data_IF_417066084888
#
_entry.id   IF_417066084888
#
_cell.length_a   1.000
_cell.length_b   1.000
_cell.length_c   1.000
_cell.angle_alpha   90.00
_cell.angle_beta   90.00
_cell.angle_gamma   90.00
#
_symmetry.space_group_name_H-M   'P 1'
#
loop_
_entity.id
_entity.type
_entity.pdbx_description
1 polymer ?
#
# COMPACT_ATOMS: atom_id res chain seq x y z
N UNK A 1 -30.58 -25.08 -23.27
CA UNK A 1 -30.70 -23.66 -22.65
C UNK A 1 -30.27 -23.97 -21.27
N UNK A 2 -29.09 -23.65 -21.00
CA UNK A 2 -27.86 -23.28 -19.69
C UNK A 2 -27.96 -22.40 -18.62
N UNK A 3 -28.74 -22.34 -17.88
CA UNK A 3 -28.81 -21.54 -16.96
C UNK A 3 -26.87 -21.30 -16.57
N UNK A 4 -26.91 -19.98 -17.02
CA UNK A 4 -25.53 -19.32 -16.10
C UNK A 4 -24.90 -19.09 -14.75
N UNK A 5 -25.17 -20.23 -14.25
CA UNK A 5 -24.89 -20.05 -12.33
C UNK A 5 -23.79 -18.79 -12.45
N UNK A 6 -24.70 -17.89 -11.96
CA UNK A 6 -23.73 -16.60 -11.23
C UNK A 6 -22.76 -16.91 -10.20
N UNK A 7 -21.47 -17.06 -10.86
CA UNK A 7 -20.10 -17.40 -9.85
C UNK A 7 -20.38 -16.08 -8.74
N UNK A 8 -20.49 -16.77 -7.23
CA UNK A 8 -20.13 -15.89 -6.34
C UNK A 8 -19.21 -15.09 -5.58
N UNK A 9 -18.87 -14.06 -5.79
CA UNK A 9 -17.61 -13.03 -5.48
C UNK A 9 -17.70 -12.12 -3.90
N UNK A 10 -17.31 -12.83 -3.08
CA UNK A 10 -16.77 -12.45 -1.79
C UNK A 10 -15.52 -13.15 -0.98
N UNK A 11 -15.09 -12.34 -0.48
CA UNK A 11 -13.62 -12.93 0.74
C UNK A 11 -14.16 -14.41 0.71
N UNK A 12 -13.64 -15.43 0.08
CA UNK A 12 -13.70 -16.57 0.26
C UNK A 12 -14.76 -17.11 1.29
N UNK A 13 -16.12 -17.45 0.87
CA UNK A 13 -16.70 -17.62 2.55
C UNK A 13 -15.97 -18.97 3.38
N UNK A 14 -15.39 -20.02 2.65
CA UNK A 14 -14.33 -20.64 3.72
C UNK A 14 -12.99 -20.02 4.48
N UNK A 15 -12.50 -18.67 3.92
CA UNK A 15 -11.77 -18.14 4.37
C UNK A 15 -12.56 -17.39 5.81
N UNK A 16 -13.35 -16.58 5.79
CA UNK A 16 -14.15 -15.87 6.95
C UNK A 16 -14.83 -17.53 8.08
N UNK A 17 -15.38 -18.55 7.16
CA UNK A 17 -15.76 -19.72 7.84
C UNK A 17 -14.51 -20.24 8.81
N UNK A 18 -13.52 -20.36 7.95
CA UNK A 18 -12.13 -20.56 8.90
C UNK A 18 -11.61 -19.83 10.00
N UNK A 19 -11.67 -18.59 9.58
CA UNK A 19 -11.25 -17.53 10.80
C UNK A 19 -12.46 -17.56 11.81
N UNK A 20 -13.76 -17.87 11.59
CA UNK A 20 -14.60 -17.87 12.31
C UNK A 20 -14.21 -19.15 13.62
N UNK A 21 -13.99 -20.51 12.98
CA UNK A 21 -13.54 -21.45 13.62
C UNK A 21 -12.43 -21.48 14.30
N UNK A 22 -11.32 -20.40 13.95
CA UNK A 22 -10.33 -20.52 14.90
C UNK A 22 -9.93 -20.92 16.52
N UNK A 23 -9.82 -22.32 16.65
CA UNK A 23 -9.72 -22.77 17.96
C UNK A 23 -8.77 -22.27 19.20
N UNK A 24 -7.78 -21.57 18.58
CA UNK A 24 -6.04 -20.96 19.22
C UNK A 24 -5.75 -19.91 18.82
N UNK A 25 -4.72 -19.52 19.07
CA UNK A 25 -3.37 -18.19 18.65
C UNK A 25 -2.92 -18.62 17.54
N UNK A 26 -2.63 -19.99 17.13
CA UNK A 26 -1.63 -20.21 15.99
C UNK A 26 -2.88 -20.41 15.17
N UNK A 27 -3.90 -20.92 14.64
CA UNK A 27 -5.18 -20.42 13.96
C UNK A 27 -5.67 -19.17 13.43
N UNK A 28 -5.03 -18.31 14.16
CA UNK A 28 -5.14 -17.18 13.57
C UNK A 28 -3.77 -16.13 12.92
N UNK A 29 -2.75 -16.89 13.06
CA UNK A 29 -1.56 -16.20 12.51
C UNK A 29 -1.86 -16.59 10.82
N UNK A 30 -2.39 -17.47 10.53
CA UNK A 30 -2.21 -17.35 9.11
C UNK A 30 -3.41 -15.60 8.15
N UNK A 31 -4.14 -15.65 9.09
CA UNK A 31 -5.13 -14.82 8.67
C UNK A 31 -4.10 -13.19 8.97
N UNK A 32 -3.78 -13.47 10.37
CA UNK A 32 -2.83 -11.48 10.43
C UNK A 32 -1.58 -11.82 9.44
N UNK A 33 -0.86 -13.08 9.15
CA UNK A 33 -0.13 -12.95 8.03
C UNK A 33 -0.90 -12.16 6.43
N UNK A 34 -2.27 -12.82 6.78
CA UNK A 34 -2.70 -12.49 5.26
C UNK A 34 -3.31 -10.75 5.42
N UNK A 35 -3.06 -10.48 6.25
CA UNK A 35 -3.46 -8.67 6.81
C UNK A 35 -2.16 -7.93 6.47
N UNK A 36 -0.97 -8.89 7.17
CA UNK A 36 0.44 -7.99 6.24
C UNK A 36 0.58 -8.27 4.95
N UNK A 37 0.15 -9.19 4.41
CA UNK A 37 0.30 -8.86 3.29
C UNK A 37 -0.85 -8.27 1.98
N UNK A 38 -1.84 -8.10 2.82
CA UNK A 38 -3.22 -7.33 2.23
C UNK A 38 -2.53 -5.96 2.28
N UNK A 39 -2.13 -5.33 3.69
CA UNK A 39 -1.75 -4.11 3.45
C UNK A 39 -0.13 -3.60 3.07
N UNK A 40 0.45 -4.58 2.77
CA UNK A 40 1.65 -4.66 1.54
C UNK A 40 1.40 -4.26 0.47
N UNK A 41 0.48 -4.77 -0.36
CA UNK A 41 -0.40 -5.07 -1.53
C UNK A 41 -1.02 -4.30 -2.20
N UNK A 42 -1.16 -2.80 -1.41
CA UNK A 42 -1.43 -1.36 -1.64
C UNK A 42 -0.40 -0.90 -1.66
N UNK A 43 0.43 -0.89 -1.36
CA UNK A 43 1.88 -0.03 -1.41
C UNK A 43 1.86 0.56 -2.49
N UNK A 44 2.65 -0.73 -3.20
CA UNK A 44 3.53 -0.75 -4.86
C UNK A 44 2.79 -0.03 -5.44
N UNK A 45 1.26 -0.18 -5.68
CA UNK A 45 0.27 0.26 -7.05
C UNK A 45 0.47 1.60 -6.18
N UNK A 46 0.14 2.53 -4.91
CA UNK A 46 -0.12 3.60 -4.46
C UNK A 46 1.29 4.87 -4.66
N UNK A 47 2.65 4.12 -4.61
CA UNK A 47 3.29 4.35 -5.04
C UNK A 47 3.87 4.48 -5.93
N UNK A 48 3.92 3.68 -7.31
CA UNK A 48 3.36 3.31 -8.49
C UNK A 48 2.99 5.12 -8.97
N UNK A 49 2.04 5.13 -8.92
CA UNK A 49 0.68 6.37 -8.85
C UNK A 49 1.95 7.55 -8.71
N UNK A 50 2.19 7.64 -7.23
CA UNK A 50 2.92 8.96 -6.86
C UNK A 50 4.62 9.11 -7.55
N UNK A 51 5.05 8.20 -7.73
CA UNK A 51 6.28 8.29 -8.42
C UNK A 51 6.28 8.68 -9.84
N UNK A 52 5.19 8.36 -10.39
CA UNK A 52 4.58 8.92 -12.09
C UNK A 52 4.31 10.79 -11.94
N UNK A 53 4.22 11.58 -10.56
CA UNK A 53 3.80 12.57 -10.77
C UNK A 53 5.21 13.69 -10.94
N UNK A 54 4.81 14.69 -11.70
CA UNK A 54 6.14 15.35 -11.93
C UNK A 54 6.57 16.52 -10.94
N UNK A 55 7.93 16.85 -10.48
CA UNK A 55 8.08 17.75 -9.23
C UNK A 55 7.13 18.70 -9.77
N UNK A 56 6.34 19.62 -8.84
CA UNK A 56 5.59 20.28 -9.09
C UNK A 56 4.25 20.31 -9.41
N UNK A 57 3.78 19.17 -10.08
CA UNK A 57 2.98 19.24 -10.28
C UNK A 57 2.01 18.23 -9.90
N UNK A 58 0.55 18.30 -9.83
CA UNK A 58 -0.68 17.67 -9.23
C UNK A 58 -0.32 17.36 -7.60
N UNK A 59 0.13 18.69 -6.75
CA UNK A 59 0.97 18.58 -5.44
C UNK A 59 -0.59 18.01 -4.35
N UNK A 60 -1.53 18.94 -4.60
CA UNK A 60 -2.58 18.05 -3.97
C UNK A 60 -2.97 16.60 -3.78
N UNK A 61 -2.47 16.02 -5.24
CA UNK A 61 -3.02 14.50 -5.37
C UNK A 61 -1.79 13.74 -4.75
N UNK A 62 -0.37 14.36 -5.25
CA UNK A 62 0.62 13.45 -4.62
C UNK A 62 0.94 13.67 -3.02
N UNK A 63 0.26 14.21 -1.94
CA UNK A 63 -0.02 14.55 -1.06
C UNK A 63 -0.99 13.95 -0.30
N UNK A 64 -1.93 13.54 -0.70
CA UNK A 64 -2.66 12.69 -0.73
C UNK A 64 -2.69 11.17 -1.05
N UNK A 65 -1.99 10.97 -1.80
CA UNK A 65 -1.28 9.24 -1.88
C UNK A 65 0.00 9.45 -1.10
N UNK A 66 0.58 10.18 -0.48
CA UNK A 66 1.85 10.04 -0.23
C UNK A 66 0.88 9.84 1.37
N UNK A 67 0.27 10.55 2.04
CA UNK A 67 -0.17 9.95 3.32
C UNK A 67 -1.28 9.13 3.31
N UNK A 68 -1.53 8.61 2.26
CA UNK A 68 -2.58 6.86 2.17
C UNK A 68 -1.08 6.14 2.13
N UNK A 69 -0.20 5.76 1.40
CA UNK A 69 0.85 5.22 1.56
C UNK A 69 1.80 5.23 2.86
N UNK A 70 1.50 5.84 3.64
CA UNK A 70 2.36 6.50 4.86
C UNK A 70 1.62 5.30 6.14
N UNK A 71 -0.48 5.43 5.83
CA UNK A 71 -1.19 5.24 6.68
C UNK A 71 -0.88 3.68 6.42
N UNK A 72 -1.01 2.82 4.90
CA UNK A 72 -0.76 1.63 4.75
C UNK A 72 0.73 0.89 5.40
N UNK A 73 1.78 1.78 5.39
CA UNK A 73 2.80 1.24 6.08
C UNK A 73 2.81 1.06 7.30
N UNK A 74 1.90 1.83 8.24
CA UNK A 74 1.58 1.77 9.69
C UNK A 74 0.64 0.69 10.07
N UNK A 75 -0.44 0.52 9.28
CA UNK A 75 -1.72 -0.59 8.66
C UNK A 75 -0.64 -2.32 9.19
N UNK A 76 0.41 -2.16 7.89
CA UNK A 76 1.45 -3.29 7.92
C UNK A 76 1.53 -3.42 9.32
N UNK A 77 2.77 -2.52 9.77
CA UNK A 77 3.53 -2.23 11.28
C UNK A 77 2.28 -2.74 12.56
N UNK A 78 0.83 -2.38 12.82
CA UNK A 78 -0.25 -2.87 13.41
C UNK A 78 -0.03 -4.60 13.22
N UNK A 79 -0.65 -4.77 12.01
CA UNK A 79 -0.63 -6.17 11.68
C UNK A 79 -0.23 -6.98 12.55
N UNK A 80 1.36 -6.68 11.53
CA UNK A 80 2.55 -7.49 12.05
C UNK A 80 2.91 -7.34 13.84
N UNK A 81 2.30 -6.34 14.43
CA UNK A 81 2.40 -6.77 16.06
C UNK A 81 1.56 -7.49 16.52
N UNK A 82 0.45 -7.38 16.36
CA UNK A 82 -0.83 -7.84 16.69
C UNK A 82 -0.30 -9.78 16.39
N UNK A 83 0.38 -9.60 15.19
CA UNK A 83 0.92 -11.00 15.06
C UNK A 83 1.47 -11.31 15.95
N UNK A 84 2.35 -10.89 15.93
CA UNK A 84 3.70 -10.92 17.14
C UNK A 84 2.87 -10.99 18.84
N UNK A 85 2.07 -10.16 19.23
CA UNK A 85 1.37 -10.26 20.02
C UNK A 85 0.81 -11.50 20.66
N UNK A 86 0.34 -11.86 19.70
CA UNK A 86 -0.21 -13.61 19.74
C UNK A 86 0.68 -14.75 19.32
N UNK A 87 2.03 -14.68 19.70
CA UNK A 87 2.82 -15.74 19.56
C UNK A 87 3.06 -16.31 18.12
N UNK A 88 2.97 -15.42 17.35
CA UNK A 88 3.22 -15.77 15.80
C UNK A 88 4.35 -14.74 15.11
N UNK A 89 4.56 -14.81 13.92
CA UNK A 89 5.92 -14.15 13.68
C UNK A 89 5.52 -13.83 11.75
N UNK A 90 5.74 -12.57 11.65
CA UNK A 90 5.38 -11.85 9.97
C UNK A 90 6.61 -12.82 8.82
N UNK A 91 6.32 -12.89 8.10
CA UNK A 91 6.99 -13.61 7.30
C UNK A 91 6.90 -12.42 5.80
N UNK A 92 7.65 -11.77 5.86
CA UNK A 92 8.00 -10.65 5.01
C UNK A 92 8.96 -10.54 3.48
N UNK A 93 10.47 -11.12 4.45
CA UNK A 93 11.76 -11.15 3.57
C UNK A 93 11.22 -12.67 2.17
N UNK A 94 10.58 -12.91 1.59
CA UNK A 94 10.25 -13.95 0.70
C UNK A 94 9.95 -13.70 -0.65
N UNK A 95 9.88 -14.26 -1.87
CA UNK A 95 9.62 -13.82 -3.06
C UNK A 95 7.88 -13.75 -3.39
N UNK A 96 6.94 -14.82 -3.02
CA UNK A 96 5.84 -14.91 -2.38
C UNK A 96 5.01 -13.88 -1.49
N UNK A 97 5.56 -13.21 -0.98
CA UNK A 97 5.14 -11.71 0.16
C UNK A 97 4.72 -10.85 -0.81
N UNK A 98 5.44 -10.38 -2.26
CA UNK A 98 5.14 -9.80 -3.28
C UNK A 98 4.29 -9.83 -4.02
N UNK A 99 3.01 -9.75 -4.17
CA UNK A 99 1.72 -10.20 -4.89
C UNK A 99 2.18 -9.80 -6.26
N UNK A 100 1.06 -11.25 -7.72
CA UNK A 100 1.92 -10.77 -8.46
C UNK A 100 1.05 -8.73 -9.07
N UNK A 101 1.70 -8.26 -9.93
CA UNK A 101 0.93 -7.52 -10.29
C UNK A 101 1.31 -7.82 -11.83
N UNK A 102 0.48 -7.53 -12.96
CA UNK A 102 -1.64 -6.67 -12.46
C UNK A 102 -1.64 -8.51 -11.58
N UNK A 103 -2.92 -8.45 -10.76
CA UNK A 103 -3.19 -9.53 -10.49
C UNK A 103 -4.01 -9.01 -9.10
N UNK A 104 -4.92 -10.06 -8.62
CA UNK A 104 -6.10 -9.84 -7.21
C UNK A 104 -5.22 -9.23 -6.06
N UNK A 105 -5.97 -9.09 -5.62
CA UNK A 105 -5.58 -8.41 -3.75
C UNK A 105 -5.50 -10.22 -3.30
N UNK A 106 -4.60 -9.87 -2.13
CA UNK A 106 -4.61 -11.08 -1.27
C UNK A 106 -5.84 -11.61 -0.59
N UNK A 107 -6.32 -12.67 -0.79
CA UNK A 107 -6.98 -13.47 0.17
C UNK A 107 -8.53 -13.29 -0.97
N UNK A 108 -8.27 -12.35 -2.16
CA UNK A 108 -9.25 -11.91 -3.32
C UNK A 108 -10.57 -11.00 -2.86
N UNK A 109 -9.90 -10.53 -1.77
CA UNK A 109 -10.93 -9.14 -1.26
C UNK A 109 -11.24 -8.78 -2.68
N UNK A 110 -12.87 -8.28 -3.06
CA UNK A 110 -13.33 -7.95 -4.19
C UNK A 110 -12.58 -8.82 -5.33
N UNK A 111 -13.02 -10.26 -5.62
CA UNK A 111 -12.89 -10.80 -6.85
C UNK A 111 -13.51 -10.47 -8.07
N UNK A 112 -12.38 -10.30 -8.82
CA UNK A 112 -12.22 -9.58 -10.30
C UNK A 112 -11.74 -8.04 -10.19
N UNK A 113 -11.49 -7.58 -8.96
CA UNK A 113 -10.43 -6.52 -9.24
C UNK A 113 -8.83 -7.06 -9.10
N UNK A 114 -8.35 -6.75 -10.44
CA UNK A 114 -7.01 -6.97 -10.80
C UNK A 114 -6.46 -5.27 -10.67
N UNK A 115 -5.07 -5.53 -9.57
CA UNK A 115 -4.58 -4.53 -9.10
C UNK A 115 -3.18 -4.21 -10.01
N UNK A 116 -2.73 -2.98 -10.33
CA UNK A 116 -1.45 -2.98 -11.43
C UNK A 116 -0.85 -2.04 -11.13
N UNK A 117 0.48 -2.31 -11.53
CA UNK A 117 1.69 -0.62 -11.45
C UNK A 117 1.26 0.24 -12.83
N UNK A 118 0.92 1.71 -12.33
CA UNK A 118 0.23 2.36 -13.65
C UNK A 118 0.72 3.54 -13.04
N UNK A 119 1.00 4.99 -13.95
CA UNK A 119 1.08 6.08 -13.83
C UNK A 119 -0.32 6.43 -12.99
N UNK A 120 -0.49 7.99 -12.45
CA UNK A 120 -1.61 8.45 -11.97
C UNK A 120 -2.80 9.09 -12.91
N UNK A 121 -3.19 8.01 -12.93
CA UNK A 121 -4.39 9.14 -13.68
C UNK A 121 -5.70 8.60 -13.05
N UNK A 122 -7.16 9.75 -13.30
CA UNK A 122 -8.44 9.23 -12.20
C UNK A 122 -9.12 8.29 -12.46
N UNK A 123 -8.59 7.67 -13.87
CA UNK A 123 -9.52 6.38 -13.64
C UNK A 123 -9.12 5.33 -13.00
N UNK A 124 -7.58 4.96 -12.63
CA UNK A 124 -7.21 4.47 -12.42
C UNK A 124 -7.14 4.73 -10.48
N UNK A 125 -7.38 5.96 -9.94
CA UNK A 125 -7.97 6.67 -9.00
C UNK A 125 -9.29 5.85 -8.51
N UNK A 126 -10.34 5.76 -9.35
CA UNK A 126 -11.74 5.66 -9.57
C UNK A 126 -11.83 4.22 -9.51
N UNK A 127 -11.14 3.56 -10.41
CA UNK A 127 -11.59 2.08 -10.46
C UNK A 127 -11.09 1.41 -10.33
N UNK A 128 -9.94 1.83 -9.21
CA UNK A 128 -8.90 0.93 -8.58
C UNK A 128 -8.72 0.84 -7.27
N UNK A 129 -8.23 2.34 -6.89
CA UNK A 129 -8.06 2.61 -5.71
C UNK A 129 -8.95 2.80 -4.96
N UNK A 130 -9.90 3.58 -5.02
CA UNK A 130 -11.47 3.63 -4.95
C UNK A 130 -11.64 2.23 -4.57
N UNK A 131 -11.87 1.43 -5.19
CA UNK A 131 -12.16 0.07 -4.87
C UNK A 131 -11.56 -0.83 -3.80
N UNK A 132 -10.11 -0.68 -3.92
CA UNK A 132 -9.56 -0.99 -2.85
C UNK A 132 -10.35 -0.77 -1.30
N UNK A 133 -10.28 0.67 -1.07
CA UNK A 133 -10.40 1.14 -0.24
C UNK A 133 -12.31 1.14 0.06
N UNK A 134 -13.01 0.40 -0.78
CA UNK A 134 -14.43 0.82 -0.99
C UNK A 134 -15.37 0.27 0.75
N UNK A 135 -16.01 1.05 1.73
CA UNK A 135 -16.41 0.92 2.79
C UNK A 135 -17.33 -0.02 2.67
N UNK A 136 -18.33 -0.41 3.86
CA UNK A 136 -19.07 -1.44 3.84
C UNK A 136 -20.28 -0.94 3.14
N UNK A 137 -20.51 0.33 4.03
CA UNK A 137 -21.98 1.06 3.34
C UNK A 137 -20.91 2.61 3.20
N UNK A 138 -20.96 2.56 1.68
CA UNK A 138 -20.35 4.25 1.14
C UNK A 138 -20.87 4.77 1.48
N UNK A 139 -20.68 6.01 1.72
CA UNK A 139 -21.93 7.33 2.10
C UNK A 139 -22.12 8.15 1.04
N UNK A 140 -22.67 8.17 0.41
CA UNK A 140 -23.23 8.89 -1.30
C UNK A 140 -23.31 10.71 -0.91
N UNK A 141 -21.98 11.05 -1.42
CA UNK A 141 -22.09 12.83 -1.11
C UNK A 141 -22.30 13.71 -2.41
N UNK A 142 -23.08 14.28 -2.41
CA UNK A 142 -22.95 15.34 -3.62
C UNK A 142 -21.95 15.67 -4.09
N UNK A 143 -21.63 14.70 -5.62
CA UNK A 143 -20.53 15.26 -6.78
C UNK A 143 -21.27 16.10 -7.50
N UNK A 144 -19.60 16.84 -8.26
CA UNK A 144 -20.05 17.38 -9.66
C UNK A 144 -20.09 16.19 -10.80
N UNK A 145 -19.85 15.12 -10.45
CA UNK A 145 -19.69 13.62 -11.47
C UNK A 145 -20.43 12.71 -10.78
N UNK A 146 -20.85 11.64 -11.86
CA UNK A 146 -22.24 10.53 -11.16
C UNK A 146 -20.72 9.59 -10.73
N UNK A 147 -21.26 8.80 -9.89
CA UNK A 147 -20.54 7.62 -9.43
C UNK A 147 -21.06 6.35 -10.24
N UNK A 148 -20.12 5.41 -10.62
CA UNK A 148 -20.06 4.02 -10.66
C UNK A 148 -21.25 2.78 -9.34
N UNK A 149 -22.25 2.33 -10.12
CA UNK A 149 -23.41 1.76 -8.85
C UNK A 149 -23.31 1.12 -8.25
N UNK A 150 -24.00 0.93 -7.44
CA UNK A 150 -24.07 -0.44 -5.99
C UNK A 150 -23.88 -1.62 -6.35
N UNK A 151 -23.13 -2.48 -5.15
CA UNK A 151 -23.15 -4.17 -5.24
C UNK A 151 -22.85 -4.35 -4.19
N UNK A 152 -23.80 -5.51 -3.05
CA UNK A 152 -22.93 -6.45 -2.23
C UNK A 152 -21.72 -7.28 -2.10
N UNK A 153 -20.94 -6.46 -1.75
CA UNK A 153 -19.22 -7.46 -1.02
C UNK A 153 -19.14 -7.11 0.26
N UNK A 154 -17.70 -8.49 0.81
CA UNK A 154 -16.80 -8.31 1.90
C UNK A 154 -15.85 -6.92 1.77
N UNK A 155 -15.95 -6.66 2.59
CA UNK A 155 -14.51 -5.69 2.48
C UNK A 155 -13.38 -5.21 3.42
N UNK A 156 -12.41 -4.69 3.45
CA UNK A 156 -11.29 -4.99 4.68
C UNK A 156 -11.48 -5.02 5.57
N UNK A 157 -12.39 -4.29 6.26
CA UNK A 157 -13.34 -4.29 7.07
C UNK A 157 -14.03 -5.22 7.55
N UNK A 158 -15.00 -6.13 7.15
CA UNK A 158 -15.56 -7.58 7.62
C UNK A 158 -14.63 -8.33 7.74
N UNK A 159 -13.32 -7.88 6.90
CA UNK A 159 -11.82 -9.02 7.72
C UNK A 159 -11.11 -8.73 9.02
N UNK A 160 -11.25 -7.36 9.04
CA UNK A 160 -10.97 -6.88 10.74
C UNK A 160 -12.34 -7.43 11.55
N UNK A 161 -13.24 -7.17 11.14
CA UNK A 161 -13.90 -7.49 11.85
C UNK A 161 -14.24 -8.80 12.38
N UNK A 162 -13.97 -9.65 11.52
CA UNK A 162 -13.46 -11.14 11.61
C UNK A 162 -12.94 -11.57 12.84
N UNK A 163 -11.45 -10.96 12.12
CA UNK A 163 -10.38 -10.92 13.14
C UNK A 163 -10.32 -10.53 14.66
N UNK A 164 -10.91 -9.07 14.65
CA UNK A 164 -11.40 -8.77 15.90
C UNK A 164 -12.54 -9.78 16.86
N UNK A 165 -13.16 -9.81 16.47
CA UNK A 165 -14.16 -10.92 16.99
C UNK A 165 -13.67 -12.20 17.27
N UNK A 166 -12.75 -12.51 16.60
CA UNK A 166 -12.07 -13.62 17.22
C UNK A 166 -11.27 -13.79 18.06
N UNK A 167 -10.25 -12.96 18.26
CA UNK A 167 -9.23 -12.47 19.27
C UNK A 167 -9.92 -11.82 20.49
N UNK A 168 -11.27 -11.51 20.08
CA UNK A 168 -11.81 -11.08 21.80
C UNK A 168 -12.81 -12.65 22.29
N UNK A 169 -12.89 -13.11 21.37
CA UNK A 169 -13.58 -15.06 21.30
C UNK A 169 -12.72 -15.71 22.43
N UNK A 170 -11.37 -15.62 21.87
CA UNK A 170 -10.29 -16.73 22.40
C UNK A 170 -9.87 -16.06 23.75
N UNK A 171 -10.25 -14.63 23.66
CA UNK A 171 -9.60 -13.95 25.23
C UNK A 171 -8.37 -13.88 25.40
N UNK A 172 -7.99 -12.88 26.69
CA UNK A 172 -6.28 -12.78 27.12
C UNK A 172 -5.15 -14.34 26.66
N UNK A 173 -5.65 -15.26 26.66
CA UNK A 173 -5.27 -15.90 27.13
C UNK A 173 -4.06 -16.52 25.51
N UNK A 174 -4.78 -15.81 24.83
CA UNK A 174 -3.35 -16.31 23.02
C UNK A 174 -2.32 -14.80 23.47
N UNK A 175 -2.23 -14.07 24.13
CA UNK A 175 -1.51 -12.86 24.04
C UNK A 175 0.02 -13.61 25.21
N UNK A 176 0.57 -14.74 24.10
CA UNK A 176 1.89 -15.27 24.67
C UNK A 176 2.97 -14.81 23.87
N UNK A 177 2.98 -13.61 22.91
CA UNK A 177 3.86 -13.03 22.26
C UNK A 177 5.19 -12.39 22.99
N UNK A 178 6.35 -12.68 22.52
CA UNK A 178 7.29 -11.64 23.38
C UNK A 178 6.87 -9.87 22.92
N UNK A 179 6.49 -9.02 24.55
CA UNK A 179 6.72 -7.97 24.22
C UNK A 179 7.80 -6.99 23.53
N UNK A 180 8.54 -7.76 23.53
CA UNK A 180 10.25 -6.58 23.23
C UNK A 180 10.06 -7.08 21.45
N UNK A 181 9.56 -7.81 21.21
CA UNK A 181 9.16 -7.55 19.59
C UNK A 181 7.59 -6.79 18.74
N UNK A 182 7.18 -5.78 19.86
CA UNK A 182 6.19 -4.56 19.79
C UNK A 182 7.18 -3.48 18.63
N UNK A 183 7.00 -3.26 17.55
CA UNK A 183 7.36 -2.03 16.75
C UNK A 183 6.68 -0.57 17.63
N UNK A 184 7.04 0.25 17.98
CA UNK A 184 6.68 1.67 18.00
C UNK A 184 7.70 2.56 17.81
N UNK A 185 7.48 3.57 17.37
CA UNK A 185 8.02 4.54 16.85
C UNK A 185 7.42 5.63 17.07
N UNK A 186 7.30 6.87 17.99
CA UNK A 186 6.02 7.31 18.30
C UNK A 186 6.41 8.74 17.83
N UNK A 187 8.14 8.64 17.30
CA UNK A 187 8.45 9.90 16.39
C UNK A 187 7.84 9.97 14.91
N UNK A 188 7.68 8.75 14.86
CA UNK A 188 6.85 9.26 13.02
C UNK A 188 5.36 8.84 13.26
N UNK A 189 5.23 7.99 14.23
CA UNK A 189 3.24 7.69 14.61
C UNK A 189 2.53 8.00 15.20
N UNK A 190 1.94 8.80 15.46
CA UNK A 190 1.17 9.44 17.06
C UNK A 190 0.77 8.18 17.57
N UNK A 191 0.92 8.55 19.23
CA UNK A 191 0.91 7.09 20.15
C UNK A 191 -0.40 6.44 20.06
N UNK A 192 -1.35 6.99 19.73
CA UNK A 192 -2.86 6.44 19.77
C UNK A 192 -2.93 5.81 18.42
N UNK A 193 -2.12 6.19 17.63
CA UNK A 193 -2.30 5.00 16.40
C UNK A 193 -1.12 4.25 16.38
N UNK A 194 0.24 3.78 16.30
CA UNK A 194 0.98 2.95 17.14
C UNK A 194 1.36 3.08 18.62
N UNK A 195 0.95 1.86 19.13
CA UNK A 195 1.89 1.67 20.24
C UNK A 195 1.38 -0.31 20.34
N UNK A 196 2.26 -0.52 21.67
CA UNK A 196 2.67 -1.94 22.23
C UNK A 196 1.07 -2.84 21.82
N UNK A 197 1.13 -3.57 21.24
CA UNK A 197 0.14 -4.45 21.23
C UNK A 197 0.03 -5.69 22.21
N UNK A 198 -0.23 -5.64 23.64
CA UNK A 198 0.01 -6.90 25.00
C UNK A 198 -1.30 -7.53 25.48
N UNK A 199 -2.51 -7.16 25.29
CA UNK A 199 -3.50 -7.49 25.55
C UNK A 199 -4.81 -7.61 24.38
N UNK A 200 -6.33 -8.11 24.42
CA UNK A 200 -7.36 -8.07 23.90
C UNK A 200 -7.77 -6.51 23.39
N UNK A 201 -7.51 -5.88 24.44
CA UNK A 201 -8.29 -4.51 24.30
C UNK A 201 -7.30 -3.58 23.24
N UNK A 202 -5.93 -3.42 23.51
CA UNK A 202 -4.62 -3.15 22.34
C UNK A 202 -4.75 -3.45 21.07
N UNK A 203 -4.98 -5.06 21.37
CA UNK A 203 -5.60 -5.49 19.64
C UNK A 203 -6.69 -5.27 18.52
N UNK A 204 -7.76 -4.92 19.56
CA UNK A 204 -9.14 -4.45 18.92
C UNK A 204 -8.69 -2.55 19.20
N UNK A 205 -8.10 -2.26 19.88
CA UNK A 205 -8.14 -1.24 19.42
C UNK A 205 -7.14 -0.57 18.22
N UNK A 206 -5.73 -1.27 18.42
CA UNK A 206 -5.01 -1.29 17.27
C UNK A 206 -5.74 -1.54 15.32
N UNK A 207 -6.21 -2.56 15.82
CA UNK A 207 -6.97 -3.22 14.36
C UNK A 207 -8.00 -1.89 13.86
N UNK A 208 -8.39 -1.65 14.81
CA UNK A 208 -9.55 -0.62 14.80
C UNK A 208 -9.06 0.68 13.68
N UNK A 209 -7.90 0.67 14.54
CA UNK A 209 -7.30 2.24 13.74
C UNK A 209 -6.88 1.74 11.93
N UNK A 210 -6.98 0.63 11.83
CA UNK A 210 -6.71 -0.15 10.47
C UNK A 210 -8.03 0.26 9.58
N UNK A 211 -8.96 0.06 10.49
CA UNK A 211 -10.49 0.37 9.76
C UNK A 211 -10.90 1.41 9.16
N UNK A 212 -10.51 2.09 10.91
CA UNK A 212 -11.21 3.44 10.24
C UNK A 212 -10.25 4.78 9.80
N UNK A 213 -9.00 3.99 9.55
CA UNK A 213 -8.45 5.08 8.07
C UNK A 213 -8.42 4.53 6.72
N UNK A 214 -8.88 3.15 6.96
CA UNK A 214 -8.99 2.87 5.70
C UNK A 214 -10.38 3.17 5.38
N UNK A 215 -11.77 2.51 5.75
CA UNK A 215 -12.87 2.99 5.00
C UNK A 215 -13.58 4.01 6.07
N UNK A 216 -13.28 4.21 6.92
CA UNK A 216 -13.56 5.17 7.83
C UNK A 216 -15.10 4.65 8.75
N UNK A 217 -16.20 5.36 9.04
CA UNK A 217 -17.31 5.05 9.65
C UNK A 217 -18.37 4.84 8.98
N UNK A 218 -19.66 4.06 9.23
CA UNK A 218 -21.06 3.81 8.71
C UNK A 218 -21.75 5.01 8.64
N UNK A 219 -21.29 6.22 9.29
CA UNK A 219 -21.80 7.86 9.28
C UNK A 219 -20.75 8.81 9.99
N UNK A 220 -19.73 8.56 9.56
CA UNK A 220 -18.80 9.38 9.55
C UNK A 220 -17.16 9.40 8.53
N UNK A 221 -17.34 9.99 7.18
CA UNK A 221 -16.24 9.50 6.39
C UNK A 221 -14.70 10.11 7.33
N UNK A 222 -14.74 10.43 8.23
CA UNK A 222 -13.35 11.04 8.53
C UNK A 222 -12.86 9.70 9.48
N UNK A 223 -11.80 9.33 9.81
CA UNK A 223 -10.96 8.25 10.49
C UNK A 223 -10.76 8.64 12.27
N UNK A 224 -11.62 9.76 12.91
CA UNK A 224 -11.96 10.21 13.75
C UNK A 224 -10.69 11.15 14.28
N UNK A 225 -9.44 11.14 13.90
CA UNK A 225 -8.51 11.92 13.61
C UNK A 225 -8.46 13.29 13.16
N UNK A 226 -9.88 13.59 12.11
CA UNK A 226 -10.16 14.53 11.51
C UNK A 226 -9.54 14.80 10.24
N UNK A 227 -8.81 13.45 9.65
CA UNK A 227 -8.67 13.17 8.48
C UNK A 227 -9.67 12.83 7.41
N UNK A 228 -10.36 12.55 6.31
CA UNK A 228 -11.19 11.43 5.92
C UNK A 228 -10.45 10.21 5.52
N UNK A 229 -11.25 9.33 5.48
CA UNK A 229 -10.47 7.87 4.99
C UNK A 229 -10.11 7.86 3.82
N UNK A 230 -9.19 6.57 3.82
CA UNK A 230 -8.68 6.55 2.12
C UNK A 230 -9.71 6.83 1.40
N UNK A 231 -10.44 5.78 0.43
CA UNK A 231 -11.88 6.34 0.08
C UNK A 231 -12.05 7.22 -0.18
N UNK A 232 -12.13 8.22 0.46
CA UNK A 232 -13.08 9.62 0.27
C UNK A 232 -11.61 10.25 0.12
N UNK A 233 -10.47 10.07 0.37
CA UNK A 233 -9.03 11.35 0.23
C UNK A 233 -9.09 10.71 -1.21
N UNK A 234 -8.99 9.46 -1.61
CA UNK A 234 -8.69 9.01 -3.23
C UNK A 234 -10.10 10.12 -4.09
N UNK A 235 -11.20 10.01 -3.46
CA UNK A 235 -12.98 10.35 -4.24
C UNK A 235 -11.90 12.10 -3.93
N UNK A 236 -11.54 12.35 -3.00
CA UNK A 236 -11.12 14.27 -3.40
C UNK A 236 -10.71 14.24 -4.52
N UNK A 237 -9.21 13.33 -5.15
CA UNK A 237 -8.67 13.62 -6.34
C UNK A 237 -9.50 13.86 -7.72
N UNK A 238 -10.40 12.22 -7.54
CA UNK A 238 -11.72 12.36 -8.71
C UNK A 238 -12.47 13.80 -8.80
N UNK A 239 -13.76 13.98 -7.59
CA UNK A 239 -14.11 14.99 -7.61
C UNK A 239 -13.41 16.50 -7.55
N UNK A 240 -11.84 16.44 -7.90
CA UNK A 240 -11.25 17.78 -7.76
C UNK A 240 -10.93 18.71 -6.66
N UNK A 241 -11.72 18.31 -5.46
CA UNK A 241 -11.60 19.04 -4.10
C UNK A 241 -11.58 18.42 -3.01
N UNK A 242 -11.20 19.23 -2.12
CA UNK A 242 -11.12 18.44 -0.76
C UNK A 242 -12.88 18.40 -0.08
N UNK A 243 -12.89 17.08 0.70
CA UNK A 243 -14.04 16.73 1.34
C UNK A 243 -14.41 17.63 2.59
N UNK A 244 -15.45 18.04 2.82
CA UNK A 244 -15.68 19.87 3.89
C UNK A 244 -16.95 19.02 4.55
N UNK A 245 -17.08 19.41 6.07
CA UNK A 245 -18.52 19.51 6.24
C UNK A 245 -19.30 20.33 5.93
N UNK A 246 -20.87 20.17 5.49
CA UNK A 246 -21.51 21.10 4.52
C UNK A 246 -22.60 20.93 5.29
N UNK A 247 -23.55 21.38 6.47
CA UNK A 247 -24.58 21.01 6.85
C UNK A 247 -26.08 21.34 6.14
N UNK A 248 -25.88 21.94 4.57
CA UNK A 248 -26.77 21.94 3.74
C UNK A 248 -26.71 20.86 2.54
N UNK A 249 -25.75 19.82 2.87
CA UNK A 249 -25.80 18.54 2.07
C UNK A 249 -26.48 17.76 2.80
N UNK A 250 -27.37 17.10 2.39
CA UNK A 250 -28.02 15.72 2.91
C UNK A 250 -27.47 15.30 3.83
N UNK A 251 -26.42 14.82 3.72
CA UNK A 251 -25.21 13.67 4.81
C UNK A 251 -24.50 14.19 5.70
N UNK A 252 -24.45 15.89 5.68
CA UNK A 252 -23.53 16.54 6.38
C UNK A 252 -22.58 17.22 5.68
N UNK A 253 -21.91 16.46 4.58
CA UNK A 253 -20.28 16.73 3.53
C UNK A 253 -20.77 16.98 2.04
N UNK A 254 -20.09 17.82 1.71
CA UNK A 254 -19.29 17.69 0.30
C UNK A 254 -18.38 18.31 -0.31
N UNK A 255 -18.08 17.65 -1.43
CA UNK A 255 -16.68 17.71 -1.53
C UNK A 255 -16.63 19.60 -2.89
N UNK A 256 -16.60 20.19 -1.64
CA UNK A 256 -16.40 21.47 -2.24
C UNK A 256 -15.59 22.54 -1.51
N UNK A 257 -14.75 21.81 -0.53
CA UNK A 257 -13.20 22.75 -0.06
C UNK A 257 -12.20 22.74 -0.90
N UNK A 258 -11.23 22.90 -0.35
CA UNK A 258 -9.80 23.67 -1.39
C UNK A 258 -9.97 22.80 -2.50
N UNK A 259 -9.60 23.32 -3.86
CA UNK A 259 -9.18 22.61 -5.13
C UNK A 259 -8.09 21.45 -4.81
N UNK A 260 -8.39 20.55 -5.56
CA UNK A 260 -7.84 19.29 -6.01
C UNK A 260 -7.56 18.97 -7.75
N UNK A 261 -7.04 19.94 -8.33
CA UNK A 261 -6.77 20.21 -9.90
C UNK A 261 -6.17 18.60 -9.89
N UNK A 262 -6.40 18.18 -11.56
CA UNK A 262 -5.61 17.25 -11.81
C UNK A 262 -5.11 17.80 -13.19
N UNK A 263 -3.78 17.63 -13.42
CA UNK A 263 -3.01 17.86 -14.38
C UNK A 263 -2.12 16.39 -15.43
N UNK A 264 -3.36 16.33 -16.21
CA UNK A 264 -2.54 15.20 -16.89
C UNK A 264 -1.45 15.13 -17.37
N UNK A 265 -1.09 16.05 -17.49
CA UNK A 265 0.72 16.49 -18.33
C UNK A 265 1.96 16.59 -17.43
N UNK A 266 1.16 16.66 -16.13
CA UNK A 266 2.06 16.79 -14.78
C UNK A 266 2.47 15.11 -14.63
N UNK A 267 1.81 14.34 -15.48
CA UNK A 267 2.35 12.54 -15.04
C UNK A 267 3.46 12.31 -16.31
N UNK A 268 4.49 11.62 -15.61
CA UNK A 268 5.10 10.66 -16.33
C UNK A 268 4.64 9.35 -16.71
N UNK A 269 4.63 9.44 -18.17
CA UNK A 269 3.97 7.97 -18.38
C UNK A 269 4.84 6.95 -19.00
N UNK A 270 5.24 6.14 -17.60
CA UNK A 270 5.73 4.74 -17.87
C UNK A 270 5.24 3.33 -18.87
N UNK A 271 6.12 2.59 -18.52
CA UNK A 271 5.88 1.47 -19.03
C UNK A 271 4.59 0.71 -18.17
N UNK A 272 3.62 0.15 -17.85
CA UNK A 272 2.42 -0.02 -16.59
C UNK A 272 3.03 -1.48 -16.52
N UNK A 273 3.00 -2.36 -15.21
CA UNK A 273 3.70 -3.95 -14.73
C UNK A 273 4.22 -3.93 -15.53
N UNK A 274 5.54 -3.61 -15.99
CA UNK A 274 7.13 -3.92 -16.46
C UNK A 274 7.47 -4.57 -15.17
N UNK A 275 8.47 -5.80 -15.70
CA UNK A 275 8.62 -6.41 -15.49
C UNK A 275 10.22 -6.09 -15.65
N UNK A 276 11.65 -6.57 -14.65
CA UNK A 276 12.82 -6.13 -15.31
C UNK A 276 13.15 -6.82 -16.72
N UNK A 277 12.47 -7.95 -16.73
CA UNK A 277 13.25 -8.85 -18.16
C UNK A 277 12.29 -7.93 -19.41
N UNK A 278 11.61 -6.82 -19.09
CA UNK A 278 11.10 -6.11 -20.35
C UNK A 278 12.03 -4.99 -20.99
N UNK A 279 13.38 -4.75 -20.10
CA UNK A 279 14.28 -3.85 -20.35
C UNK A 279 15.83 -4.46 -21.03
N UNK A 280 15.75 -4.02 -21.67
CA UNK A 280 17.49 -4.43 -22.16
C UNK A 280 18.97 -4.42 -21.56
N UNK A 281 19.13 -5.66 -21.01
CA UNK A 281 20.08 -5.90 -20.19
C UNK A 281 21.74 -4.22 -19.89
N UNK A 282 21.85 -4.06 -20.98
CA UNK A 282 22.73 -3.19 -21.21
C UNK A 282 22.26 -1.52 -21.20
N UNK A 283 20.79 -1.01 -20.73
CA UNK A 283 20.21 0.04 -20.59
C UNK A 283 20.45 0.13 -19.46
N UNK A 284 20.66 1.87 -19.27
CA UNK A 284 19.93 2.57 -17.87
C UNK A 284 18.62 2.63 -16.84
N UNK A 285 17.97 1.95 -17.88
CA UNK A 285 16.60 1.29 -17.65
C UNK A 285 16.54 0.16 -17.03
N UNK A 286 17.01 -1.05 -17.56
CA UNK A 286 17.36 -2.23 -16.79
C UNK A 286 18.32 -1.95 -15.48
N UNK A 287 19.03 -1.02 -15.47
CA UNK A 287 20.11 -0.99 -14.48
C UNK A 287 19.30 -0.14 -13.11
N UNK A 288 18.43 0.75 -13.34
CA UNK A 288 17.94 1.38 -12.84
C UNK A 288 16.80 0.63 -11.91
N UNK A 289 16.05 -0.23 -12.36
CA UNK A 289 15.28 -1.24 -12.35
C UNK A 289 15.51 -2.18 -12.09
N UNK A 290 16.96 -2.89 -11.93
CA UNK A 290 17.44 -4.13 -11.12
C UNK A 290 17.73 -3.37 -9.74
N UNK A 291 18.35 -1.98 -9.57
CA UNK A 291 18.67 -1.30 -8.55
C UNK A 291 17.24 -1.00 -7.76
N UNK A 292 16.65 -0.72 -8.25
CA UNK A 292 15.13 -0.42 -7.33
C UNK A 292 14.63 -2.09 -6.76
N UNK A 293 14.43 -3.05 -7.90
CA UNK A 293 14.42 -4.20 -6.95
C UNK A 293 15.29 -4.62 -6.10
N UNK A 294 16.27 -4.31 -6.08
CA UNK A 294 17.55 -4.81 -5.08
C UNK A 294 17.13 -4.15 -3.99
N UNK A 295 17.22 -2.98 -4.10
CA UNK A 295 16.76 -1.79 -2.54
C UNK A 295 15.62 -2.01 -2.08
N UNK A 296 14.52 -2.68 -2.86
CA UNK A 296 13.36 -2.92 -1.98
C UNK A 296 13.18 -4.65 -1.80
N UNK A 297 13.80 -5.48 -2.12
CA UNK A 297 14.56 -6.65 -1.49
C UNK A 297 15.17 -6.50 -0.11
N UNK A 298 15.94 -5.26 -0.52
CA UNK A 298 16.87 -5.00 0.91
C UNK A 298 15.80 -4.11 2.46
N UNK A 299 14.93 -3.71 1.31
CA UNK A 299 14.15 -3.10 2.79
C UNK A 299 13.16 -4.04 3.33
N UNK A 300 12.67 -5.29 2.40
CA UNK A 300 11.66 -6.13 2.84
C UNK A 300 12.61 -7.12 4.00
N UNK A 301 14.11 -7.42 3.37
CA UNK A 301 14.63 -7.98 4.78
C UNK A 301 14.78 -7.07 5.68
N UNK A 302 15.02 -6.25 6.02
CA UNK A 302 15.30 -4.87 7.04
C UNK A 302 14.05 -5.12 8.25
N UNK A 303 12.57 -5.06 7.00
CA UNK A 303 11.35 -5.31 7.72
C UNK A 303 11.13 -6.58 8.52
N UNK A 304 11.17 -7.62 7.55
CA UNK A 304 11.18 -8.43 8.41
C UNK A 304 12.09 -8.59 9.95
N UNK A 305 13.15 -8.71 9.67
CA UNK A 305 14.29 -8.42 10.85
C UNK A 305 13.54 -7.25 11.75
N UNK A 306 13.20 -6.27 11.64
CA UNK A 306 12.49 -5.57 12.37
C UNK A 306 11.64 -6.25 13.21
N UNK A 307 10.72 -6.47 12.44
CA UNK A 307 9.39 -6.98 12.78
C UNK A 307 9.22 -8.17 14.03
N UNK A 308 10.78 -9.10 13.72
CA UNK A 308 11.11 -10.18 14.42
C UNK A 308 11.97 -9.97 15.15
N UNK A 309 12.01 -9.33 16.15
CA UNK A 309 13.38 -8.68 17.04
C UNK A 309 13.93 -7.84 17.60
N UNK A 310 14.06 -7.22 16.52
CA UNK A 310 15.12 -6.17 16.50
C UNK A 310 13.98 -4.68 16.14
N UNK A 311 13.13 -4.16 17.03
CA UNK A 311 12.22 -3.01 17.05
C UNK A 311 12.64 -1.54 16.59
N UNK A 312 14.26 -1.59 17.31
CA UNK A 312 15.44 -0.72 16.93
C UNK A 312 15.86 -0.51 15.83
N UNK A 313 15.68 -1.30 14.89
CA UNK A 313 15.99 -1.55 13.55
C UNK A 313 15.06 -0.48 13.07
N UNK A 314 14.20 -0.12 13.25
CA UNK A 314 13.04 0.93 12.46
C UNK A 314 13.30 1.53 11.58
N UNK A 315 14.31 2.52 12.27
CA UNK A 315 14.81 3.84 11.57
C UNK A 315 15.95 3.39 10.27
N UNK A 316 16.62 2.10 10.45
CA UNK A 316 17.56 1.90 9.82
C UNK A 316 16.59 1.59 8.40
N UNK A 317 15.15 0.66 8.58
CA UNK A 317 14.35 0.70 7.60
C UNK A 317 14.26 1.84 6.92
N UNK A 318 13.26 2.89 7.57
CA UNK A 318 13.35 4.06 6.89
C UNK A 318 13.87 4.68 6.19
N UNK A 319 15.50 4.61 6.66
CA UNK A 319 16.46 5.04 5.85
C UNK A 319 16.18 3.84 4.24
N UNK A 320 15.91 2.94 4.13
CA UNK A 320 16.11 2.03 3.04
C UNK A 320 14.82 2.36 2.05
N UNK A 321 13.90 2.89 3.13
CA UNK A 321 12.36 3.67 1.65
C UNK A 321 12.76 4.63 1.82
N UNK A 322 13.49 5.42 1.72
CA UNK A 322 14.25 7.01 1.41
C UNK A 322 15.15 6.59 0.31
N UNK A 323 16.25 5.60 0.14
CA UNK A 323 16.80 5.01 -0.83
C UNK A 323 16.38 4.48 -1.77
N UNK A 324 15.10 3.95 -1.36
CA UNK A 324 14.02 3.22 -2.41
C UNK A 324 13.66 3.89 -3.52
N UNK A 325 12.76 5.41 -2.72
CA UNK A 325 12.12 6.39 -3.39
C UNK A 325 13.30 7.34 -4.45
N UNK A 326 14.25 7.65 -3.81
CA UNK A 326 15.29 8.09 -4.66
C UNK A 326 16.01 7.32 -6.25
N UNK A 327 16.22 6.37 -5.68
CA UNK A 327 16.76 5.08 -6.42
C UNK A 327 15.42 5.23 -7.89
N UNK A 328 13.83 5.13 -7.34
CA UNK A 328 13.12 5.45 -8.66
C UNK A 328 13.01 6.93 -9.18
N UNK A 329 13.11 7.38 -8.30
CA UNK A 329 12.67 9.21 -9.12
C UNK A 329 14.13 9.47 -9.77
N UNK A 330 15.31 9.46 -9.33
CA UNK A 330 16.24 9.52 -9.95
C UNK A 330 16.91 8.68 -11.48
N UNK A 331 16.64 7.08 -10.71
CA UNK A 331 17.51 5.83 -11.90
C UNK A 331 15.97 5.47 -12.81
N UNK A 332 14.58 5.34 -12.38
CA UNK A 332 13.90 4.60 -12.90
C UNK A 332 12.52 5.44 -13.76
N UNK A 333 11.96 6.37 -12.98
CA UNK A 333 10.97 7.18 -13.45
C UNK A 333 11.76 8.28 -14.82
N UNK A 334 12.89 8.46 -14.88
CA UNK A 334 13.71 9.59 -15.55
C UNK A 334 13.94 8.73 -17.31
N UNK A 335 14.50 7.53 -16.97
CA UNK A 335 15.03 6.43 -18.26
C UNK A 335 13.75 6.14 -19.13
N UNK A 336 13.81 6.18 -20.82
CA UNK A 336 12.93 5.51 -21.36
C UNK A 336 13.62 4.48 -21.49
N UNK A 337 12.01 3.48 -21.74
CA UNK A 337 12.44 2.03 -21.14
C UNK A 337 12.83 1.38 -22.62
N UNK A 338 12.64 1.90 -23.73
CA UNK A 338 13.28 0.83 -25.18
C UNK A 338 14.87 1.75 -25.14
N UNK A 339 15.70 2.37 -23.83
CA UNK A 339 16.93 3.04 -24.34
C UNK A 339 17.25 4.34 -25.14
N UNK A 340 16.35 4.85 -25.81
CA UNK A 340 16.28 5.11 -26.95
C UNK A 340 16.55 6.60 -26.07
N UNK A 341 16.76 7.68 -26.96
CA UNK A 341 16.68 9.44 -26.60
C UNK A 341 15.22 9.85 -26.34
N UNK A 342 15.35 10.13 -25.54
CA UNK A 342 13.38 10.86 -24.88
C UNK A 342 12.88 11.90 -25.81
N UNK A 343 11.73 12.03 -26.35
CA UNK A 343 10.46 12.26 -27.25
C UNK A 343 9.26 12.65 -26.08
N UNK A 344 8.54 13.52 -27.38
CA UNK A 344 7.41 13.40 -25.90
C UNK A 344 6.22 12.09 -25.79
N UNK A 345 6.58 10.85 -27.23
CA UNK A 345 5.70 10.31 -26.91
C UNK A 345 6.28 9.33 -26.35
N UNK A 346 7.77 9.01 -25.01
CA UNK A 346 8.23 8.25 -24.83
C UNK A 346 7.86 7.58 -23.79
N UNK A 347 7.47 6.55 -23.42
CA UNK A 347 7.15 5.69 -22.32
C UNK A 347 8.90 5.37 -21.42
N UNK A 348 8.44 6.10 -20.08
CA UNK A 348 9.62 5.72 -19.37
C UNK A 348 9.85 4.20 -18.80
N UNK A 349 11.02 4.34 -18.13
CA UNK A 349 11.09 2.67 -17.23
C UNK A 349 9.95 2.63 -15.75
N UNK A 350 9.75 1.74 -15.47
CA UNK A 350 9.05 1.83 -14.22
C UNK A 350 9.29 0.78 -13.10
N UNK A 351 8.80 1.35 -11.78
CA UNK A 351 9.17 0.73 -10.66
C UNK A 351 8.61 -0.89 -10.47
N UNK A 352 9.32 -2.40 -10.94
CA UNK A 352 8.77 -3.37 -11.08
C UNK A 352 8.19 -3.77 -9.94
N UNK A 353 8.82 -3.47 -8.52
CA UNK A 353 9.11 -3.77 -7.14
C UNK A 353 8.90 -5.48 -6.93
N UNK A 354 9.97 -5.82 -7.74
CA UNK A 354 9.99 -7.85 -7.76
C UNK A 354 11.25 -8.26 -6.62
N UNK A 355 10.91 -8.70 -5.99
CA UNK A 355 12.16 -9.43 -5.08
C UNK A 355 13.19 -10.33 -6.13
N UNK A 356 14.29 -9.36 -5.44
CA UNK A 356 15.67 -9.76 -6.08
C UNK A 356 16.99 -10.38 -5.00
N UNK A 357 17.42 -11.35 -5.36
CA UNK A 357 18.36 -12.17 -4.39
C UNK A 357 19.55 -11.60 -4.25
N UNK A 358 20.28 -11.07 -3.32
CA UNK A 358 21.77 -10.56 -3.42
C UNK A 358 22.79 -11.11 -4.70
N UNK A 359 22.31 -12.17 -5.00
CA UNK A 359 23.61 -12.78 -6.44
C UNK A 359 23.46 -11.73 -7.63
N UNK A 360 21.85 -11.07 -7.71
CA UNK A 360 21.75 -10.33 -8.84
C UNK A 360 22.59 -8.97 -9.53
N UNK A 361 23.28 -8.66 -8.24
CA UNK A 361 23.98 -7.56 -8.11
C UNK A 361 26.13 -7.65 -8.35
N UNK A 362 25.94 -8.81 -8.54
CA UNK A 362 27.58 -9.24 -8.34
C UNK A 362 28.03 -9.17 -9.89
N UNK A 363 27.41 -8.77 -10.86
CA UNK A 363 28.11 -8.59 -12.28
C UNK A 363 27.92 -6.36 -12.55
N UNK A 364 27.45 -6.37 -11.35
CA UNK A 364 27.63 -4.77 -11.49
C UNK A 364 28.39 -3.86 -10.54
N UNK A 365 29.01 -4.60 -9.79
CA UNK A 365 30.43 -4.19 -9.02
C UNK A 365 31.65 -4.07 -9.71
N UNK A 366 31.30 -4.81 -11.40
CA UNK A 366 32.49 -4.65 -12.01
C UNK A 366 33.16 -3.52 -13.25
N UNK A 367 31.78 -2.82 -12.70
CA UNK A 367 31.83 -0.76 -13.59
C UNK A 367 33.22 -0.07 -13.03
N UNK A 368 33.69 0.79 -13.45
CA UNK A 368 34.97 1.07 -12.99
C UNK A 368 34.62 2.24 -12.31
N UNK A 369 34.75 2.55 -10.91
CA UNK A 369 34.54 3.98 -9.91
C UNK A 369 35.29 4.81 -11.01
N UNK A 370 34.69 5.66 -11.59
CA UNK A 370 35.47 7.16 -11.71
C UNK A 370 35.57 7.84 -10.18
N UNK A 371 36.65 7.70 -10.17
CA UNK A 371 36.93 8.57 -9.26
C UNK A 371 37.50 9.77 -9.30
N UNK A 372 37.14 10.98 -8.55
CA UNK A 372 36.53 12.42 -8.58
C UNK A 372 38.43 13.11 -8.97
N UNK A 373 39.08 12.21 -9.65
CA UNK A 373 40.45 13.04 -10.03
C UNK A 373 40.47 13.18 -11.79
N UNK A 374 39.48 12.72 -12.44
CA UNK A 374 39.62 12.83 -13.93
C UNK A 374 38.67 14.53 -14.54
N UNK A 375 38.01 14.96 -13.45
CA UNK A 375 37.27 15.46 -14.10
C UNK A 375 38.56 17.31 -13.72
N UNK A 376 39.63 17.39 -13.48
CA UNK A 376 40.51 18.18 -13.44
C UNK A 376 41.22 18.31 -14.31
N UNK A 377 40.86 17.80 -15.49
CA UNK A 377 41.66 17.91 -16.64
C UNK A 377 41.92 18.50 -18.40
N UNK A 378 40.11 19.05 -17.80
CA UNK A 378 39.50 19.66 -19.27
C UNK A 378 39.25 21.10 -19.18
N UNK A 379 39.55 21.94 -17.60
CA UNK A 379 39.68 23.30 -17.79
C UNK A 379 40.61 23.92 -18.40
#
# INVERSE_FOLDING_TARGET
MSTNAARHLSLRPDILQRLKGAACAADLWPFLQSAVELEHSTIPPYLSALYSIKKGHNVAAAQIIHSIVVEEMLHMTIAANVLNAIGGRPVINHPKFIPTYPGPLPMNVDDGLIVGLAPLSLDLVQNVFMRIELPETPQHFPRLLKAPGERGYATIGEFYDAIIARIVALGQGIFTGDPARQVVDNAWFPPDQLFPVTDVASAVRALEVIKRQGEGTSHNPFDGDGQPAHYYRFEEIVAGHRLVRDPMAPQGYSFTGAPVPFEPEGVIQFVENSHLSDYAPDTLAYSGVAQANYTYTSLLNALHTTFNGEPNKLRASLGLMFELRLVVLEKVVNQPADGSAPTDDTLYAAPAFQFAPAAATADFAAAPMVTAETVAAQS
#
